data_IF_713400299121
#
_entry.id   IF_713400299121
#
_cell.length_a   1.000
_cell.length_b   1.000
_cell.length_c   1.000
_cell.angle_alpha   90.00
_cell.angle_beta   90.00
_cell.angle_gamma   90.00
#
_symmetry.space_group_name_H-M   'P 1'
#
loop_
_entity.id
_entity.type
_entity.pdbx_description
1 polymer ?
#
# COMPACT_ATOMS: atom_id res chain seq x y z
N UNK A 1 24.47 -10.78 -18.23
CA UNK A 1 23.74 -9.90 -17.03
C UNK A 1 24.64 -9.36 -16.59
N UNK A 2 24.71 -7.62 -16.66
CA UNK A 2 25.89 -6.48 -16.12
C UNK A 2 25.77 -6.92 -14.76
N UNK A 3 26.80 -7.58 -14.31
CA UNK A 3 27.68 -7.92 -13.05
C UNK A 3 27.45 -7.07 -12.13
N UNK A 4 27.72 -5.36 -12.90
CA UNK A 4 27.90 -4.66 -11.80
C UNK A 4 26.60 -3.89 -11.32
N UNK A 5 25.49 -3.83 -12.20
CA UNK A 5 24.03 -3.30 -12.24
C UNK A 5 23.50 -4.50 -11.11
N UNK A 6 23.60 -5.60 -11.31
CA UNK A 6 23.20 -6.73 -10.03
C UNK A 6 23.70 -6.58 -8.97
N UNK A 7 24.78 -6.32 -8.42
CA UNK A 7 25.61 -5.83 -7.27
C UNK A 7 25.11 -5.06 -6.94
N UNK A 8 24.02 -3.69 -7.52
CA UNK A 8 23.86 -2.86 -7.03
C UNK A 8 22.67 -2.95 -6.31
N UNK A 9 21.49 -3.60 -7.50
CA UNK A 9 20.25 -4.08 -6.78
C UNK A 9 20.98 -4.83 -5.67
N UNK A 10 21.71 -5.83 -5.46
CA UNK A 10 21.62 -6.24 -4.02
C UNK A 10 22.37 -5.55 -3.47
N UNK A 11 22.88 -4.56 -2.79
CA UNK A 11 23.19 -3.78 -2.24
C UNK A 11 22.27 -2.77 -2.17
N UNK A 12 21.29 -2.21 -2.58
CA UNK A 12 20.23 -1.76 -2.22
C UNK A 12 19.00 -2.27 -1.71
N UNK A 13 18.97 -4.20 -1.76
CA UNK A 13 17.67 -4.38 -1.93
C UNK A 13 16.57 -4.45 -2.40
N UNK A 14 16.85 -4.27 -4.03
CA UNK A 14 16.01 -4.14 -4.98
C UNK A 14 14.83 -5.23 -4.89
N UNK A 15 13.67 -4.91 -4.88
CA UNK A 15 12.83 -6.07 -5.36
C UNK A 15 12.96 -6.67 -6.81
N UNK A 16 12.60 -7.57 -6.74
CA UNK A 16 12.52 -8.17 -8.37
C UNK A 16 12.05 -7.97 -9.31
N UNK A 17 10.92 -7.30 -9.29
CA UNK A 17 9.81 -6.66 -9.81
C UNK A 17 10.91 -4.90 -10.55
N UNK A 18 11.25 -4.09 -9.14
CA UNK A 18 12.11 -2.97 -9.59
C UNK A 18 13.40 -3.35 -10.23
N UNK A 19 14.20 -3.97 -10.02
CA UNK A 19 15.23 -4.57 -10.61
C UNK A 19 14.80 -5.31 -11.82
N UNK A 20 14.00 -5.84 -12.39
CA UNK A 20 13.00 -5.86 -14.23
C UNK A 20 12.91 -5.23 -14.71
N UNK A 21 11.94 -4.15 -14.03
CA UNK A 21 11.88 -2.82 -15.06
C UNK A 21 13.09 -1.65 -14.92
N UNK A 22 14.17 -1.62 -14.37
CA UNK A 22 15.09 -0.83 -14.35
C UNK A 22 16.19 -1.52 -15.18
N UNK A 23 16.12 -2.75 -14.84
CA UNK A 23 16.68 -3.69 -15.81
C UNK A 23 16.46 -3.51 -17.67
N UNK A 24 14.92 -3.45 -17.62
CA UNK A 24 14.45 -3.35 -19.31
C UNK A 24 14.81 -1.75 -19.67
N UNK A 25 14.69 -0.39 -18.91
CA UNK A 25 15.10 0.97 -19.14
C UNK A 25 16.63 0.85 -19.14
N UNK A 26 17.65 0.40 -18.45
CA UNK A 26 18.83 0.48 -18.66
C UNK A 26 19.82 -0.08 -19.81
N UNK A 27 19.23 -1.32 -20.53
CA UNK A 27 19.80 -1.58 -21.49
C UNK A 27 19.27 -0.97 -23.02
N UNK A 28 18.18 -0.37 -22.35
CA UNK A 28 17.47 0.50 -23.82
C UNK A 28 18.58 2.18 -23.50
N UNK A 29 19.35 2.10 -22.43
CA UNK A 29 20.25 3.41 -22.16
C UNK A 29 21.54 3.27 -23.93
N UNK A 30 22.10 4.29 -24.15
CA UNK A 30 23.55 4.87 -24.64
C UNK A 30 24.45 4.31 -23.55
N UNK A 31 25.57 3.73 -24.06
CA UNK A 31 26.96 3.24 -23.36
C UNK A 31 27.21 4.75 -22.11
N UNK A 32 27.29 5.82 -23.19
CA UNK A 32 27.39 6.63 -22.04
C UNK A 32 26.21 7.54 -20.96
N UNK A 33 25.02 6.95 -21.44
CA UNK A 33 24.00 7.08 -20.26
C UNK A 33 23.88 5.91 -18.94
N UNK A 34 24.16 4.93 -19.86
CA UNK A 34 24.58 3.92 -18.35
C UNK A 34 25.49 3.85 -17.64
N UNK A 35 26.75 4.08 -18.21
CA UNK A 35 28.03 5.16 -17.30
C UNK A 35 27.70 5.75 -16.43
N UNK A 36 26.69 7.37 -16.88
CA UNK A 36 26.39 8.28 -15.90
C UNK A 36 25.33 7.78 -14.66
N UNK A 37 24.15 6.98 -15.38
CA UNK A 37 23.30 5.74 -14.25
C UNK A 37 24.24 5.20 -13.44
N UNK A 38 25.21 4.43 -13.79
CA UNK A 38 26.18 3.68 -12.45
C UNK A 38 26.67 4.46 -11.79
N UNK A 39 27.27 5.76 -12.00
CA UNK A 39 27.89 6.59 -11.07
C UNK A 39 26.91 7.38 -9.88
N UNK A 40 25.69 7.20 -10.36
CA UNK A 40 25.23 8.12 -9.76
C UNK A 40 23.69 7.05 -9.21
N UNK A 41 24.15 6.18 -9.08
CA UNK A 41 22.91 4.81 -8.73
C UNK A 41 22.46 4.61 -7.33
N UNK A 42 23.62 5.74 -6.69
CA UNK A 42 23.37 5.54 -5.29
C UNK A 42 22.43 6.45 -4.67
N UNK A 43 22.39 7.94 -5.97
CA UNK A 43 20.92 8.65 -5.56
C UNK A 43 19.57 8.19 -5.88
N UNK A 44 19.75 7.77 -7.05
CA UNK A 44 18.63 6.77 -7.64
C UNK A 44 18.10 6.21 -6.74
N UNK A 45 18.56 5.16 -5.83
CA UNK A 45 18.48 4.08 -5.32
C UNK A 45 17.59 4.49 -4.06
N UNK A 46 18.03 5.84 -3.47
CA UNK A 46 17.67 6.48 -2.44
C UNK A 46 16.21 6.99 -2.79
N UNK A 47 16.16 7.65 -3.78
CA UNK A 47 14.75 8.32 -4.31
C UNK A 47 13.54 7.13 -4.15
N UNK A 48 14.06 5.46 -5.07
CA UNK A 48 13.38 4.91 -5.03
C UNK A 48 12.80 4.16 -3.60
N UNK A 49 13.64 4.26 -2.88
CA UNK A 49 13.65 3.43 -1.42
C UNK A 49 12.36 4.61 -0.81
N UNK A 50 12.88 5.67 -1.29
CA UNK A 50 11.61 6.71 -0.20
C UNK A 50 10.41 6.65 -1.09
N UNK A 51 10.12 7.06 -2.07
CA UNK A 51 9.05 6.67 -2.91
C UNK A 51 7.67 5.70 -2.97
N UNK A 52 9.10 4.29 -2.53
CA UNK A 52 8.45 2.63 -1.69
C UNK A 52 7.88 3.01 -0.38
N UNK A 53 8.57 4.15 0.42
CA UNK A 53 8.23 3.76 2.00
C UNK A 53 7.20 4.95 1.91
N UNK A 54 7.34 6.27 1.27
CA UNK A 54 6.00 6.60 0.90
C UNK A 54 4.49 6.03 0.66
N UNK A 55 4.90 5.53 -0.34
CA UNK A 55 3.74 4.83 -0.70
C UNK A 55 3.07 3.51 0.11
N UNK A 56 3.55 2.68 0.97
CA UNK A 56 3.54 1.65 2.06
C UNK A 56 2.90 2.89 3.23
N UNK A 57 3.02 3.58 3.22
CA UNK A 57 2.78 4.39 4.88
C UNK A 57 1.35 5.18 4.11
N UNK A 58 1.09 5.62 3.06
CA UNK A 58 -0.02 6.08 2.65
C UNK A 58 -1.06 4.95 2.25
N UNK A 59 -0.63 3.55 1.87
CA UNK A 59 -1.22 2.46 2.09
C UNK A 59 -1.92 1.65 2.75
N UNK A 60 -0.88 1.89 4.84
CA UNK A 60 -1.26 1.61 5.52
C UNK A 60 -2.43 2.68 6.14
N UNK A 61 -2.23 3.40 5.84
CA UNK A 61 -3.10 5.01 6.34
C UNK A 61 -4.79 4.92 5.23
N UNK A 62 -4.58 4.58 4.17
CA UNK A 62 -6.16 4.44 3.47
C UNK A 62 -6.56 2.90 3.69
N UNK A 63 -5.83 1.45 4.51
CA UNK A 63 -6.41 0.46 4.85
C UNK A 63 -6.93 0.54 6.35
N UNK A 64 -6.16 1.46 7.40
CA UNK A 64 -6.94 1.72 8.36
C UNK A 64 -8.11 2.72 7.82
N UNK A 65 -8.07 3.31 7.53
CA UNK A 65 -9.25 4.28 7.32
C UNK A 65 -10.57 3.83 6.94
N UNK A 66 -10.37 2.41 5.46
CA UNK A 66 -11.49 2.20 5.11
C UNK A 66 -11.86 0.85 6.13
N UNK A 67 -10.67 0.33 7.24
CA UNK A 67 -11.08 -0.74 8.29
C UNK A 67 -11.90 0.17 9.54
N UNK A 68 -11.65 1.19 9.73
CA UNK A 68 -12.67 1.85 10.77
C UNK A 68 -13.79 2.79 10.29
N UNK A 69 -13.91 2.93 8.96
CA UNK A 69 -15.14 3.34 8.19
C UNK A 69 -16.11 1.65 8.18
N UNK A 70 -15.40 0.77 7.92
CA UNK A 70 -16.50 -0.60 8.59
C UNK A 70 -16.84 -0.77 9.22
N UNK A 71 -15.96 -0.88 10.49
CA UNK A 71 -16.21 -0.89 12.00
C UNK A 71 -17.09 -0.16 12.68
N UNK A 72 -17.11 1.12 11.77
CA UNK A 72 -18.63 1.97 12.37
C UNK A 72 -19.85 2.23 11.45
N UNK A 73 -19.83 1.46 10.15
CA UNK A 73 -20.58 0.85 9.49
C UNK A 73 -21.52 -0.34 10.44
N UNK A 74 -20.79 -1.14 10.67
CA UNK A 74 -20.98 -2.42 11.72
C UNK A 74 -21.37 -2.44 12.87
N UNK A 75 -21.47 -1.07 13.32
CA UNK A 75 -22.04 -0.77 14.68
C UNK A 75 -23.19 0.03 14.65
N UNK A 76 -23.11 1.03 13.72
CA UNK A 76 -24.67 1.77 13.46
C UNK A 76 -25.62 0.47 12.85
N UNK A 77 -25.13 -0.98 12.12
CA UNK A 77 -26.39 -1.55 11.64
C UNK A 77 -27.10 -2.40 12.91
N UNK A 78 -25.89 -2.82 13.73
CA UNK A 78 -25.90 -3.54 14.95
C UNK A 78 -27.21 -2.68 15.86
N UNK A 79 -26.45 -1.45 16.16
CA UNK A 79 -27.45 -0.61 16.60
C UNK A 79 -28.96 -0.48 16.21
N UNK A 80 -28.93 -0.05 14.99
CA UNK A 80 -30.30 0.01 14.63
C UNK A 80 -31.29 -1.54 14.56
N UNK A 81 -30.98 -2.68 14.00
CA UNK A 81 -31.25 -3.82 14.59
C UNK A 81 -31.94 -4.09 15.97
N UNK A 82 -30.96 -3.58 17.32
CA UNK A 82 -31.42 -3.64 18.63
C UNK A 82 -32.49 -3.00 19.10
N UNK A 83 -32.46 -1.62 18.25
CA UNK A 83 -33.38 -0.38 18.43
C UNK A 83 -34.72 -1.21 18.35
N UNK A 84 -34.60 -1.47 16.77
CA UNK A 84 -35.94 -2.28 15.98
C UNK A 84 -36.44 -3.70 16.87
N UNK A 85 -35.66 -4.00 17.77
CA UNK A 85 -36.47 -5.25 18.55
C UNK A 85 -36.66 -5.04 19.68
N UNK A 86 -36.16 -4.03 20.10
CA UNK A 86 -36.69 -3.48 21.51
C UNK A 86 -37.98 -2.70 21.38
N UNK A 87 -37.95 -1.68 20.05
CA UNK A 87 -39.34 -1.13 19.65
C UNK A 87 -40.56 -2.22 19.65
N UNK A 88 -39.94 -3.26 18.60
CA UNK A 88 -41.13 -4.85 18.57
C UNK A 88 -41.60 -5.23 19.94
N UNK A 89 -40.73 -5.52 20.85
CA UNK A 89 -41.11 -5.78 22.29
C UNK A 89 -41.60 -4.96 22.81
N UNK A 90 -41.50 -3.48 23.13
CA UNK A 90 -42.08 -2.73 24.33
C UNK A 90 -43.85 -2.76 23.21
N UNK A 91 -44.18 -2.43 21.76
CA UNK A 91 -45.17 -2.67 21.34
C UNK A 91 -46.04 -3.91 21.48
N UNK A 92 -45.41 -5.11 21.39
CA UNK A 92 -46.28 -5.93 22.24
C UNK A 92 -46.39 -6.22 23.53
N UNK A 93 -45.89 -5.86 24.45
CA UNK A 93 -46.31 -5.82 25.84
C UNK A 93 -46.85 -4.77 25.94
N UNK A 94 -47.67 -3.39 25.25
CA UNK A 94 -48.30 -2.27 25.17
C UNK A 94 -49.99 -3.08 24.59
N UNK A 95 -49.64 -3.98 23.87
CA UNK A 95 -51.15 -4.37 22.92
C UNK A 95 -51.39 -5.46 24.33
N UNK A 96 -50.74 -6.25 24.97
CA UNK A 96 -51.40 -7.16 26.55
C UNK A 96 -51.56 -6.54 27.37
N UNK A 97 -51.79 -5.13 27.39
CA UNK A 97 -52.66 -4.41 28.51
C UNK A 97 -53.81 -3.48 28.04
#
# INVERSE_FOLDING_TARGET
MNTRLEKLFEKYKFSQKDRFEVSQIFFLLTEERKQNFLKNFDEFAFQINKINFDIETEKQILIGNAVEKIKKSILKDRKTRLDSEIKGKIDNLKGEI
#
